data_IF_232283809943
#
_entry.id   IF_232283809943
#
_cell.length_a   1.000
_cell.length_b   1.000
_cell.length_c   1.000
_cell.angle_alpha   90.00
_cell.angle_beta   90.00
_cell.angle_gamma   90.00
#
_symmetry.space_group_name_H-M   'P 1'
#
loop_
_entity.id
_entity.type
_entity.pdbx_description
1 polymer ?
#
# COMPACT_ATOMS: atom_id res chain seq x y z
N UNK A 1 -47.06 -63.80 -33.42
CA UNK A 1 -47.08 -64.22 -32.49
C UNK A 1 -45.64 -64.60 -32.13
N UNK A 2 -45.15 -63.49 -30.98
CA UNK A 2 -45.88 -63.75 -29.54
C UNK A 2 -45.51 -62.37 -28.68
N UNK A 3 -46.41 -61.62 -28.01
CA UNK A 3 -46.48 -60.73 -26.88
C UNK A 3 -44.88 -60.96 -25.98
N UNK A 4 -44.11 -59.43 -25.89
CA UNK A 4 -44.31 -58.89 -24.74
C UNK A 4 -44.21 -59.48 -23.82
N UNK A 5 -44.07 -58.67 -22.43
CA UNK A 5 -43.59 -58.76 -21.18
C UNK A 5 -42.01 -58.88 -20.80
N UNK A 6 -41.18 -58.31 -19.85
CA UNK A 6 -41.57 -57.78 -18.39
C UNK A 6 -39.77 -56.71 -18.24
N UNK A 7 -40.79 -54.99 -18.60
CA UNK A 7 -40.67 -54.19 -17.46
C UNK A 7 -39.33 -53.74 -16.92
N UNK A 8 -39.30 -52.31 -16.99
CA UNK A 8 -39.24 -51.35 -16.34
C UNK A 8 -37.70 -51.33 -15.15
N UNK A 9 -37.10 -50.37 -15.05
CA UNK A 9 -37.16 -48.69 -14.21
C UNK A 9 -35.44 -48.79 -14.86
N UNK A 10 -34.87 -47.34 -15.59
CA UNK A 10 -35.20 -46.05 -14.96
C UNK A 10 -34.58 -44.70 -15.94
N UNK A 11 -35.35 -44.18 -16.56
CA UNK A 11 -35.01 -42.83 -16.77
C UNK A 11 -33.78 -42.32 -17.58
N UNK A 12 -34.16 -41.54 -18.60
CA UNK A 12 -33.22 -40.49 -19.96
C UNK A 12 -33.65 -39.49 -18.69
N UNK A 13 -31.76 -38.84 -18.78
CA UNK A 13 -31.96 -37.17 -19.41
C UNK A 13 -30.64 -36.72 -19.24
N UNK A 14 -30.04 -36.01 -20.00
CA UNK A 14 -29.20 -35.19 -20.37
C UNK A 14 -27.55 -35.54 -20.12
N UNK A 15 -27.75 -36.04 -21.47
CA UNK A 15 -26.31 -35.55 -22.84
C UNK A 15 -26.67 -35.12 -23.85
N UNK A 16 -27.03 -33.83 -24.23
CA UNK A 16 -27.06 -33.25 -25.49
C UNK A 16 -26.20 -32.71 -26.17
N UNK A 17 -26.04 -33.11 -27.33
CA UNK A 17 -24.98 -32.43 -28.31
C UNK A 17 -23.84 -31.50 -27.89
N UNK A 18 -22.54 -32.09 -28.22
CA UNK A 18 -21.51 -30.99 -28.26
C UNK A 18 -20.66 -31.54 -29.70
N UNK A 19 -21.76 -30.83 -30.91
CA UNK A 19 -21.05 -30.88 -32.32
C UNK A 19 -20.33 -29.44 -32.83
N UNK A 20 -18.73 -30.12 -33.43
CA UNK A 20 -18.43 -29.39 -34.33
C UNK A 20 -17.77 -28.22 -34.08
N UNK A 21 -16.49 -27.72 -33.52
CA UNK A 21 -15.78 -26.46 -34.37
C UNK A 21 -14.31 -27.20 -33.94
N UNK A 22 -13.76 -28.45 -33.95
CA UNK A 22 -12.85 -28.69 -34.39
C UNK A 22 -12.39 -28.64 -35.35
N UNK A 23 -12.06 -28.41 -36.57
CA UNK A 23 -11.27 -27.97 -38.05
C UNK A 23 -11.10 -26.64 -38.45
N UNK A 24 -9.84 -26.01 -38.47
CA UNK A 24 -9.26 -24.68 -39.21
C UNK A 24 -9.09 -23.72 -37.58
N UNK A 25 -8.01 -23.83 -37.37
CA UNK A 25 -7.14 -22.64 -37.31
C UNK A 25 -5.27 -23.19 -36.81
N UNK A 26 -4.84 -24.18 -38.23
CA UNK A 26 -3.72 -24.22 -38.38
C UNK A 26 -2.31 -23.21 -38.94
N UNK A 27 -2.85 -21.80 -39.18
CA UNK A 27 -2.41 -20.89 -39.46
C UNK A 27 -3.36 -19.33 -38.89
N UNK A 28 -3.07 -19.29 -37.75
CA UNK A 28 -2.98 -18.09 -37.45
C UNK A 28 -2.23 -17.41 -36.19
N UNK A 29 -0.73 -17.62 -36.79
CA UNK A 29 0.25 -17.82 -35.41
C UNK A 29 1.46 -17.13 -36.22
N UNK A 30 1.23 -16.51 -37.38
CA UNK A 30 1.80 -15.46 -38.06
C UNK A 30 1.22 -14.45 -38.22
N UNK A 31 1.04 -13.53 -37.14
CA UNK A 31 0.99 -11.93 -37.38
C UNK A 31 2.41 -12.12 -37.84
N UNK A 32 2.49 -11.27 -39.39
CA UNK A 32 3.30 -10.31 -40.04
C UNK A 32 3.49 -9.34 -38.54
N UNK A 33 4.94 -9.22 -38.16
CA UNK A 33 4.88 -7.89 -38.00
C UNK A 33 4.69 -6.51 -38.78
N UNK A 34 4.01 -5.54 -38.48
CA UNK A 34 3.93 -4.69 -38.70
C UNK A 34 5.29 -3.94 -39.02
N UNK A 35 5.89 -3.71 -40.62
CA UNK A 35 7.13 -3.30 -41.17
C UNK A 35 7.56 -2.12 -40.40
N UNK A 36 8.34 -1.86 -38.97
CA UNK A 36 9.16 -1.30 -38.04
C UNK A 36 9.66 -2.25 -36.85
N UNK A 37 10.38 -3.90 -37.46
CA UNK A 37 11.33 -4.11 -36.46
C UNK A 37 12.30 -4.45 -37.29
N UNK A 38 13.32 -3.99 -36.86
CA UNK A 38 14.81 -4.05 -37.29
C UNK A 38 15.30 -5.45 -37.77
N UNK A 39 15.79 -5.49 -38.96
CA UNK A 39 15.93 -7.15 -39.92
C UNK A 39 17.33 -7.76 -38.52
N UNK A 40 17.64 -7.33 -37.52
CA UNK A 40 18.67 -7.85 -36.59
C UNK A 40 17.47 -8.53 -35.51
N UNK A 41 16.65 -8.64 -35.04
CA UNK A 41 15.48 -8.92 -34.25
C UNK A 41 14.77 -10.30 -35.26
N UNK A 42 14.61 -10.27 -36.73
CA UNK A 42 14.01 -11.20 -37.08
C UNK A 42 15.38 -12.60 -37.27
N UNK A 43 16.28 -12.34 -37.46
CA UNK A 43 17.44 -12.96 -37.34
C UNK A 43 17.82 -14.03 -36.51
N UNK A 44 17.41 -13.05 -34.97
CA UNK A 44 17.67 -13.75 -33.77
C UNK A 44 16.63 -14.49 -33.29
N UNK A 45 15.25 -14.04 -33.77
CA UNK A 45 13.58 -14.71 -33.18
C UNK A 45 14.63 -16.41 -33.70
N UNK A 46 15.18 -16.56 -35.73
CA UNK A 46 15.03 -17.67 -36.29
C UNK A 46 16.55 -18.38 -35.47
N UNK A 47 17.54 -17.99 -35.10
CA UNK A 47 18.43 -18.44 -34.21
C UNK A 47 17.85 -18.96 -32.87
N UNK A 48 17.03 -18.41 -32.01
CA UNK A 48 16.14 -18.99 -31.07
C UNK A 48 14.89 -20.20 -31.42
N UNK A 49 14.68 -20.21 -33.03
CA UNK A 49 13.81 -21.21 -32.84
C UNK A 49 14.98 -22.45 -33.40
N UNK A 50 15.69 -22.33 -33.93
CA UNK A 50 16.44 -23.41 -34.16
C UNK A 50 17.49 -24.21 -32.91
N UNK A 51 17.22 -23.69 -31.51
CA UNK A 51 17.81 -23.45 -30.45
C UNK A 51 16.81 -24.08 -29.72
N UNK A 52 15.55 -24.15 -29.61
CA UNK A 52 14.18 -24.53 -29.13
C UNK A 52 14.12 -26.15 -29.72
N UNK A 53 14.93 -25.91 -30.92
CA UNK A 53 14.77 -27.62 -31.77
C UNK A 53 15.61 -28.45 -31.68
N UNK A 54 16.76 -28.01 -30.77
CA UNK A 54 17.66 -28.95 -29.64
C UNK A 54 17.00 -30.35 -29.28
N UNK A 55 17.45 -31.37 -28.84
CA UNK A 55 17.38 -32.70 -27.88
C UNK A 55 17.66 -31.87 -26.58
N UNK A 56 17.29 -32.11 -25.47
CA UNK A 56 16.92 -31.47 -24.17
C UNK A 56 18.13 -31.39 -23.63
N UNK A 57 18.98 -31.95 -23.88
CA UNK A 57 20.67 -32.32 -23.13
C UNK A 57 21.77 -31.16 -23.99
N UNK A 58 21.43 -31.07 -25.18
CA UNK A 58 22.22 -29.67 -26.05
C UNK A 58 21.71 -28.66 -25.50
N UNK A 59 20.94 -28.46 -25.46
CA UNK A 59 19.77 -27.12 -24.97
C UNK A 59 20.31 -26.66 -24.11
N UNK A 60 20.68 -27.45 -23.03
CA UNK A 60 21.20 -27.27 -22.05
C UNK A 60 22.75 -26.67 -21.69
N UNK A 61 23.10 -26.63 -22.92
CA UNK A 61 24.28 -26.43 -22.86
C UNK A 61 24.83 -25.29 -23.88
N UNK A 62 23.69 -25.37 -24.36
CA UNK A 62 24.00 -23.48 -25.34
C UNK A 62 23.11 -22.84 -24.96
N UNK A 63 23.56 -21.39 -25.14
CA UNK A 63 22.93 -20.19 -25.37
C UNK A 63 22.98 -19.12 -25.94
N UNK A 64 21.95 -18.40 -26.43
CA UNK A 64 22.76 -17.00 -27.52
C UNK A 64 23.12 -15.94 -26.58
N UNK A 65 24.33 -15.45 -27.19
CA UNK A 65 24.41 -14.05 -26.16
C UNK A 65 25.11 -13.03 -27.28
N UNK A 66 23.85 -12.20 -27.38
CA UNK A 66 24.08 -11.16 -27.98
C UNK A 66 25.24 -10.11 -27.96
N UNK A 67 26.17 -9.94 -28.70
CA UNK A 67 27.51 -9.09 -28.16
C UNK A 67 27.18 -7.66 -28.01
N UNK A 68 27.96 -6.71 -27.44
CA UNK A 68 27.67 -5.67 -27.35
C UNK A 68 27.57 -4.36 -28.50
N UNK A 69 27.82 -4.82 -29.71
CA UNK A 69 27.41 -4.64 -30.92
C UNK A 69 26.14 -4.88 -31.93
N UNK A 70 25.42 -6.14 -30.61
CA UNK A 70 23.86 -6.22 -31.48
C UNK A 70 23.92 -7.29 -32.33
N UNK A 71 25.04 -7.91 -32.75
CA UNK A 71 25.31 -10.02 -32.98
C UNK A 71 25.44 -10.87 -31.82
N UNK A 72 24.20 -11.65 -32.20
CA UNK A 72 24.13 -13.24 -31.71
C UNK A 72 24.60 -14.18 -32.09
N UNK A 73 25.60 -14.06 -31.36
CA UNK A 73 26.40 -15.61 -31.14
C UNK A 73 26.37 -16.64 -30.23
N UNK A 74 26.28 -17.48 -30.99
CA UNK A 74 25.58 -18.91 -30.17
C UNK A 74 26.84 -19.43 -29.29
N UNK A 75 26.78 -20.03 -28.19
CA UNK A 75 27.78 -20.27 -27.10
C UNK A 75 27.43 -21.04 -25.92
N UNK A 76 28.93 -22.20 -26.26
CA UNK A 76 28.71 -23.50 -24.84
C UNK A 76 28.70 -22.24 -23.84
N UNK A 77 28.11 -23.04 -22.90
CA UNK A 77 27.95 -22.17 -21.57
C UNK A 77 29.14 -22.52 -20.68
N UNK A 78 29.63 -23.55 -21.00
CA UNK A 78 30.69 -24.74 -19.72
C UNK A 78 32.10 -24.16 -20.40
N UNK A 79 32.30 -23.92 -22.08
CA UNK A 79 33.52 -23.26 -22.41
C UNK A 79 33.82 -21.36 -22.18
N UNK A 80 32.72 -21.17 -21.52
CA UNK A 80 32.97 -19.43 -21.25
C UNK A 80 33.91 -19.13 -20.15
N UNK A 81 35.14 -18.54 -21.39
CA UNK A 81 36.15 -17.83 -19.85
C UNK A 81 35.29 -17.40 -18.27
N UNK A 82 36.47 -16.80 -17.67
CA UNK A 82 35.73 -15.74 -16.04
C UNK A 82 35.57 -14.48 -16.50
N UNK A 83 36.38 -14.08 -17.56
CA UNK A 83 35.84 -12.81 -18.20
C UNK A 83 34.12 -12.41 -18.56
N UNK A 84 34.44 -13.58 -19.20
CA UNK A 84 33.06 -13.75 -20.14
C UNK A 84 31.81 -14.30 -19.30
N UNK A 85 32.00 -14.78 -18.56
CA UNK A 85 31.05 -15.50 -17.54
C UNK A 85 30.52 -14.24 -16.11
N UNK A 86 31.74 -13.12 -15.95
CA UNK A 86 31.30 -12.53 -15.35
C UNK A 86 30.16 -11.06 -16.09
N UNK A 87 30.77 -10.84 -17.45
CA UNK A 87 29.70 -10.29 -18.22
C UNK A 87 28.37 -10.63 -18.28
N UNK A 88 28.03 -12.00 -18.59
CA UNK A 88 27.20 -12.27 -19.15
C UNK A 88 26.55 -11.97 -17.53
N UNK A 89 27.25 -12.14 -16.31
CA UNK A 89 26.22 -12.43 -15.09
C UNK A 89 25.92 -11.14 -15.04
N UNK A 90 26.74 -10.01 -15.12
CA UNK A 90 26.16 -8.34 -15.06
C UNK A 90 25.04 -8.31 -16.00
N UNK A 91 24.95 -8.75 -17.38
CA UNK A 91 23.93 -8.80 -18.44
C UNK A 91 22.73 -9.13 -17.98
N UNK A 92 22.92 -9.97 -17.66
CA UNK A 92 21.96 -10.99 -16.41
C UNK A 92 20.89 -10.48 -15.39
N UNK A 93 21.96 -9.95 -14.15
CA UNK A 93 21.49 -9.44 -13.36
C UNK A 93 21.01 -7.51 -14.07
N UNK A 94 21.53 -6.75 -14.64
CA UNK A 94 20.88 -5.90 -15.28
C UNK A 94 19.83 -5.90 -16.34
N UNK A 95 19.48 -7.09 -16.83
CA UNK A 95 17.67 -7.58 -17.63
C UNK A 95 17.29 -8.08 -16.71
N UNK A 96 17.45 -8.53 -15.41
CA UNK A 96 16.52 -8.85 -14.62
C UNK A 96 15.72 -7.79 -14.32
N UNK A 97 16.61 -7.02 -14.12
CA UNK A 97 15.42 -5.74 -13.51
C UNK A 97 14.35 -5.54 -14.68
N UNK A 98 14.67 -5.13 -15.88
CA UNK A 98 13.80 -4.58 -17.13
C UNK A 98 13.14 -5.95 -17.22
N UNK A 99 13.18 -6.88 -17.09
CA UNK A 99 12.36 -8.27 -17.80
C UNK A 99 11.45 -8.47 -16.82
N UNK A 100 11.69 -8.28 -15.22
CA UNK A 100 11.00 -8.35 -14.33
C UNK A 100 9.81 -7.07 -14.41
N UNK A 101 9.99 -6.13 -15.02
CA UNK A 101 9.22 -4.89 -14.75
C UNK A 101 8.33 -5.17 -16.22
N UNK A 102 8.85 -5.67 -17.54
CA UNK A 102 8.30 -5.87 -18.56
C UNK A 102 7.11 -7.20 -18.11
N UNK A 103 7.60 -8.16 -17.28
CA UNK A 103 6.90 -9.00 -17.28
C UNK A 103 5.40 -9.02 -16.21
N UNK A 104 5.77 -8.28 -14.89
CA UNK A 104 4.88 -7.61 -14.35
C UNK A 104 3.68 -6.61 -15.15
N UNK A 105 4.27 -5.89 -16.04
CA UNK A 105 3.59 -5.30 -17.09
C UNK A 105 2.72 -6.11 -18.07
N UNK A 106 3.08 -6.66 -18.83
CA UNK A 106 2.37 -8.08 -19.24
C UNK A 106 1.51 -8.67 -18.58
N UNK A 107 1.71 -8.68 -17.22
CA UNK A 107 0.61 -9.77 -16.49
C UNK A 107 -0.20 -8.42 -15.91
N UNK A 108 -0.07 -7.33 -15.72
CA UNK A 108 -1.03 -6.45 -15.24
C UNK A 108 -2.01 -6.61 -16.35
N UNK A 109 -1.58 -6.55 -17.45
CA UNK A 109 -2.15 -5.63 -18.86
C UNK A 109 -3.31 -6.94 -19.09
N UNK A 110 -2.85 -8.38 -18.95
CA UNK A 110 -3.36 -9.23 -19.27
C UNK A 110 -4.64 -9.32 -18.25
N UNK A 111 -4.62 -9.08 -16.94
CA UNK A 111 -5.67 -9.31 -15.98
C UNK A 111 -6.62 -8.25 -16.10
N UNK A 112 -6.24 -6.45 -16.51
CA UNK A 112 -6.96 -5.79 -16.68
C UNK A 112 -7.88 -5.95 -18.07
N UNK A 113 -7.18 -6.85 -19.26
CA UNK A 113 -8.10 -8.02 -20.12
C UNK A 113 -9.21 -8.44 -19.83
N UNK A 114 -8.45 -9.51 -19.38
CA UNK A 114 -9.13 -10.47 -18.58
C UNK A 114 -10.73 -9.85 -17.76
N UNK A 115 -10.32 -8.60 -17.21
CA UNK A 115 -11.19 -7.74 -16.07
C UNK A 115 -12.24 -7.39 -16.84
N UNK A 116 -12.08 -6.63 -18.01
CA UNK A 116 -12.79 -5.95 -19.09
C UNK A 116 -13.22 -7.20 -19.74
N UNK A 117 -12.81 -7.99 -20.33
CA UNK A 117 -13.92 -9.33 -21.29
C UNK A 117 -14.89 -10.12 -20.09
N UNK A 118 -14.75 -9.55 -18.89
CA UNK A 118 -15.99 -10.38 -17.68
C UNK A 118 -16.81 -9.33 -17.16
N UNK A 119 -16.74 -8.48 -18.39
CA UNK A 119 -17.64 -7.23 -17.40
C UNK A 119 -17.35 -6.52 -16.16
N UNK A 120 -16.56 -6.79 -15.51
CA UNK A 120 -15.82 -6.79 -14.07
C UNK A 120 -15.55 -5.16 -13.93
N UNK A 121 -16.33 -4.34 -13.28
CA UNK A 121 -16.43 -2.88 -13.43
C UNK A 121 -14.94 -2.70 -12.62
N UNK A 122 -13.51 -2.52 -12.77
CA UNK A 122 -12.66 -2.20 -11.69
C UNK A 122 -13.18 -1.30 -10.37
N UNK A 123 -13.26 -2.09 -9.65
CA UNK A 123 -13.80 -1.99 -8.04
C UNK A 123 -12.60 -1.50 -7.16
N UNK A 124 -12.60 0.03 -6.79
CA UNK A 124 -11.19 -0.55 -5.74
C UNK A 124 -11.39 -0.88 -4.38
N UNK A 125 -12.93 -0.85 -4.04
CA UNK A 125 -13.17 -2.01 -2.72
C UNK A 125 -12.94 -3.21 -3.17
N UNK A 126 -12.62 -3.94 -3.90
CA UNK A 126 -12.09 -5.37 -4.29
C UNK A 126 -11.07 -5.68 -4.05
N UNK A 127 -10.02 -4.29 -4.95
CA UNK A 127 -8.78 -4.44 -4.70
C UNK A 127 -8.24 -4.39 -3.07
N UNK A 128 -9.28 -3.96 -2.37
CA UNK A 128 -8.61 -3.56 -0.69
C UNK A 128 -8.95 -5.01 -0.03
N UNK A 129 -10.06 -5.43 -0.55
CA UNK A 129 -10.35 -6.90 -0.04
C UNK A 129 -9.52 -7.87 -0.25
N UNK A 130 -8.83 -7.82 -1.29
CA UNK A 130 -7.54 -8.76 -1.74
C UNK A 130 -6.79 -8.43 -0.67
N UNK A 131 -5.89 -6.99 -0.82
CA UNK A 131 -4.99 -7.33 0.05
C UNK A 131 -5.06 -7.42 2.01
N UNK A 132 -6.10 -7.22 1.85
CA UNK A 132 -6.60 -7.15 3.33
C UNK A 132 -6.09 -8.83 3.66
N UNK A 133 -6.88 -9.48 3.04
CA UNK A 133 -6.47 -10.90 3.18
C UNK A 133 -5.15 -11.06 2.81
N UNK A 134 -4.68 -11.20 1.73
CA UNK A 134 -2.82 -10.84 1.71
C UNK A 134 -2.47 -10.37 3.04
N UNK A 135 -2.56 -9.43 3.23
CA UNK A 135 -1.68 -8.99 4.57
C UNK A 135 -2.55 -9.99 5.84
N UNK A 136 -3.30 -9.95 6.35
CA UNK A 136 -4.04 -10.79 7.18
C UNK A 136 -3.52 -12.61 7.58
N UNK A 137 -3.22 -12.83 6.48
CA UNK A 137 -2.21 -14.08 6.20
C UNK A 137 -0.80 -13.82 6.71
N UNK A 138 -0.27 -12.80 6.20
CA UNK A 138 0.96 -12.31 6.32
C UNK A 138 1.11 -12.48 8.66
N UNK A 139 0.28 -11.47 8.59
CA UNK A 139 0.05 -11.36 10.28
C UNK A 139 -0.05 -12.78 11.07
N UNK A 140 -0.72 -13.59 10.16
CA UNK A 140 -0.73 -14.54 10.84
C UNK A 140 0.03 -15.49 11.47
N UNK A 141 0.83 -15.46 10.14
CA UNK A 141 1.91 -16.19 10.17
C UNK A 141 3.27 -15.61 11.11
N UNK A 142 3.22 -14.32 11.25
CA UNK A 142 4.39 -13.92 12.07
C UNK A 142 3.94 -13.72 13.69
N UNK A 143 2.81 -13.86 13.90
CA UNK A 143 2.47 -14.01 15.57
C UNK A 143 1.44 -15.30 15.51
N UNK A 144 2.16 -16.27 15.06
CA UNK A 144 1.27 -17.52 15.37
C UNK A 144 1.12 -17.89 16.55
N UNK A 145 -0.02 -18.62 17.27
CA UNK A 145 -0.90 -18.99 18.82
C UNK A 145 0.47 -19.95 19.13
N UNK A 146 1.33 -20.85 18.81
CA UNK A 146 1.99 -21.33 19.21
C UNK A 146 3.61 -21.07 19.77
N UNK A 147 3.70 -19.73 19.55
CA UNK A 147 4.81 -18.90 19.68
C UNK A 147 4.72 -17.97 21.02
N UNK A 148 3.08 -17.90 21.17
CA UNK A 148 2.53 -16.38 22.02
C UNK A 148 2.30 -17.13 23.80
N UNK A 149 3.19 -17.23 24.43
CA UNK A 149 2.91 -18.10 25.67
C UNK A 149 2.20 -17.05 26.26
N UNK A 150 2.20 -17.29 27.66
CA UNK A 150 1.51 -16.11 28.51
C UNK A 150 1.72 -16.26 30.25
N UNK A 151 3.26 -16.84 30.35
CA UNK A 151 3.91 -17.26 31.36
C UNK A 151 4.46 -15.67 32.22
N UNK A 152 4.62 -14.78 31.31
CA UNK A 152 5.69 -13.85 32.13
C UNK A 152 5.36 -12.64 30.82
N UNK A 153 6.01 -11.55 31.65
CA UNK A 153 6.31 -10.24 31.38
C UNK A 153 6.23 -9.90 30.35
N UNK A 154 7.58 -10.54 29.56
CA UNK A 154 7.94 -10.59 28.57
C UNK A 154 7.25 -11.47 27.14
N UNK A 155 6.58 -12.20 27.70
CA UNK A 155 5.52 -12.87 26.86
C UNK A 155 4.39 -11.54 26.30
N UNK A 156 3.83 -11.08 27.79
CA UNK A 156 3.11 -10.07 27.43
C UNK A 156 3.52 -9.03 26.79
N UNK A 157 4.63 -8.18 26.52
CA UNK A 157 5.33 -7.80 25.98
C UNK A 157 5.54 -8.19 24.14
N UNK A 158 5.64 -9.33 23.85
CA UNK A 158 4.69 -10.22 22.58
C UNK A 158 3.37 -9.51 21.75
N UNK A 159 2.33 -9.48 22.78
CA UNK A 159 1.28 -9.37 23.20
C UNK A 159 0.93 -7.74 22.79
N UNK A 160 1.36 -7.38 23.22
CA UNK A 160 1.24 -5.99 22.99
C UNK A 160 1.64 -4.88 22.08
N UNK A 161 2.58 -5.93 21.11
CA UNK A 161 3.58 -5.80 20.08
C UNK A 161 2.30 -6.04 18.69
N UNK A 162 1.99 -7.42 19.20
CA UNK A 162 0.94 -7.93 18.46
C UNK A 162 -0.82 -7.22 18.11
N UNK A 163 -0.88 -6.49 19.43
CA UNK A 163 -1.98 -5.73 19.14
C UNK A 163 -1.93 -4.07 18.43
N UNK A 164 -0.58 -3.71 18.73
CA UNK A 164 -0.14 -2.25 18.18
C UNK A 164 0.18 -2.54 16.57
N UNK A 165 0.60 -3.73 15.98
CA UNK A 165 0.54 -3.99 14.94
C UNK A 165 -0.50 -4.45 14.11
N UNK A 166 -1.61 -4.79 14.83
CA UNK A 166 -2.87 -4.90 13.91
C UNK A 166 -3.67 -3.76 13.95
N UNK A 167 -3.57 -2.51 15.25
CA UNK A 167 -4.38 -1.32 14.79
C UNK A 167 -3.48 -0.54 13.73
N UNK A 168 -2.12 -0.71 13.81
CA UNK A 168 -1.70 0.03 12.38
C UNK A 168 -1.58 -0.35 11.48
N UNK A 169 -2.08 -1.77 10.89
CA UNK A 169 -2.52 -2.28 10.02
C UNK A 169 -3.64 -1.92 9.58
N UNK A 170 -4.68 -2.10 10.49
CA UNK A 170 -6.18 -1.25 10.28
C UNK A 170 -5.83 0.29 9.90
N UNK A 171 -5.35 0.89 10.87
CA UNK A 171 -5.06 2.19 10.02
C UNK A 171 -4.36 2.80 8.80
N UNK A 172 -3.67 2.13 8.46
CA UNK A 172 -3.22 1.71 7.16
C UNK A 172 -4.22 2.09 6.11
N UNK A 173 -4.89 0.96 6.19
CA UNK A 173 -5.97 0.40 5.68
C UNK A 173 -6.68 1.72 4.80
N UNK A 174 -6.69 2.67 6.02
CA UNK A 174 -7.57 4.14 5.86
C UNK A 174 -6.68 4.68 4.78
N UNK A 175 -5.70 4.79 4.78
CA UNK A 175 -4.83 5.74 3.88
C UNK A 175 -5.27 5.91 1.95
N UNK A 176 -5.76 4.44 2.19
CA UNK A 176 -6.55 4.48 0.40
C UNK A 176 -7.38 6.06 0.22
N UNK A 177 -8.46 6.64 1.94
CA UNK A 177 -8.88 7.39 1.10
C UNK A 177 -8.21 8.74 0.76
N UNK A 178 -7.07 8.92 1.21
CA UNK A 178 -6.22 10.15 0.49
C UNK A 178 -6.02 10.11 -0.99
N UNK A 179 -5.61 8.97 -1.32
CA UNK A 179 -5.82 9.28 -2.92
C UNK A 179 -7.32 9.11 -3.88
N UNK A 180 -8.15 8.50 -3.48
CA UNK A 180 -9.89 8.44 -3.35
C UNK A 180 -9.80 10.38 -4.05
N UNK A 181 -10.04 10.35 -2.45
CA UNK A 181 -10.82 12.32 -2.56
C UNK A 181 -9.64 13.09 -3.37
N UNK A 182 -8.41 13.25 -3.62
CA UNK A 182 -7.69 14.10 -4.14
C UNK A 182 -7.84 13.73 -5.87
N UNK A 183 -8.28 12.17 -6.42
CA UNK A 183 -9.12 12.40 -7.69
C UNK A 183 -9.85 13.05 -7.31
N UNK A 184 -11.23 13.18 -6.82
CA UNK A 184 -12.34 13.38 -6.91
C UNK A 184 -12.15 14.95 -6.58
N UNK A 185 -11.32 15.41 -6.49
CA UNK A 185 -11.31 16.97 -5.68
C UNK A 185 -11.39 17.91 -6.64
N UNK A 186 -10.66 17.94 -7.61
CA UNK A 186 -11.32 18.36 -9.22
C UNK A 186 -11.97 18.71 -9.38
N UNK A 187 -13.38 17.90 -9.93
CA UNK A 187 -14.61 17.94 -10.47
C UNK A 187 -15.44 18.57 -9.09
N UNK A 188 -15.04 17.95 -7.84
CA UNK A 188 -15.69 18.85 -6.71
C UNK A 188 -15.63 20.46 -6.45
N UNK A 189 -14.53 20.87 -7.12
CA UNK A 189 -14.23 22.66 -6.70
C UNK A 189 -14.75 23.00 -8.20
N UNK A 190 -15.08 22.23 -9.32
CA UNK A 190 -15.04 23.18 -10.47
C UNK A 190 -17.37 22.81 -10.13
N UNK A 191 -17.59 22.05 -9.37
CA UNK A 191 -19.20 21.78 -9.15
C UNK A 191 -19.69 22.96 -8.07
N UNK A 192 -18.43 23.09 -6.93
CA UNK A 192 -19.07 23.88 -5.73
C UNK A 192 -18.78 25.38 -6.65
N UNK A 193 -17.88 25.79 -7.48
CA UNK A 193 -17.52 27.28 -8.22
C UNK A 193 -18.42 27.60 -8.95
N UNK A 194 -20.06 26.24 -9.36
CA UNK A 194 -20.83 26.88 -10.01
C UNK A 194 -22.52 26.70 -9.26
N UNK A 195 -21.78 26.69 -7.70
CA UNK A 195 -22.87 26.88 -6.97
C UNK A 195 -23.88 25.67 -7.05
N UNK A 196 -23.87 24.21 -7.42
CA UNK A 196 -24.53 23.34 -7.71
C UNK A 196 -24.93 22.46 -6.44
N UNK A 197 -24.22 22.20 -5.42
CA UNK A 197 -23.97 22.16 -3.97
C UNK A 197 -22.73 22.61 -2.90
N UNK A 198 -23.34 22.85 -1.91
CA UNK A 198 -22.29 23.42 -0.58
C UNK A 198 -21.55 21.90 -0.25
N UNK A 199 -20.33 22.34 0.46
CA UNK A 199 -19.67 21.50 0.89
C UNK A 199 -19.90 20.05 2.15
N UNK A 200 -20.55 20.13 2.78
CA UNK A 200 -21.43 19.29 3.52
C UNK A 200 -22.08 18.27 2.97
N UNK A 201 -22.66 18.87 1.96
CA UNK A 201 -23.96 18.10 1.11
C UNK A 201 -22.79 17.22 0.29
N UNK A 202 -22.24 17.14 -0.04
CA UNK A 202 -20.90 16.34 -1.12
C UNK A 202 -20.23 15.40 -0.08
N UNK A 203 -19.66 16.03 1.14
CA UNK A 203 -18.89 14.59 2.31
C UNK A 203 -19.46 14.14 3.12
N UNK A 204 -21.03 14.42 3.57
CA UNK A 204 -21.72 13.54 4.36
C UNK A 204 -22.53 12.82 4.24
N UNK A 205 -23.22 12.21 2.75
CA UNK A 205 -23.22 11.08 2.16
C UNK A 205 -22.34 10.67 1.78
N UNK A 206 -21.07 10.95 1.10
CA UNK A 206 -20.11 9.90 0.72
C UNK A 206 -19.27 8.94 2.15
N UNK A 207 -19.16 9.93 3.15
CA UNK A 207 -18.63 9.77 4.70
C UNK A 207 -19.85 8.73 5.20
N UNK A 208 -21.12 8.52 5.02
CA UNK A 208 -21.83 7.00 5.56
C UNK A 208 -22.22 6.04 4.51
N UNK A 209 -21.82 6.37 3.69
CA UNK A 209 -21.90 5.12 2.47
C UNK A 209 -20.82 4.40 2.94
N UNK A 210 -19.56 5.08 3.55
CA UNK A 210 -18.25 4.68 3.76
C UNK A 210 -18.44 3.74 5.24
N UNK A 211 -19.52 4.02 5.76
CA UNK A 211 -19.71 3.66 7.51
C UNK A 211 -19.85 2.10 7.18
N UNK A 212 -20.61 1.32 6.69
CA UNK A 212 -20.78 -0.09 6.62
C UNK A 212 -19.88 -0.35 6.04
N UNK A 213 -19.11 -0.26 4.75
CA UNK A 213 -17.91 -0.81 4.14
C UNK A 213 -17.02 -1.08 5.10
N UNK A 214 -16.62 0.06 6.06
CA UNK A 214 -15.94 -0.03 6.78
C UNK A 214 -15.86 -1.46 8.53
N UNK A 215 -17.02 -1.53 8.18
CA UNK A 215 -17.65 -2.80 9.17
C UNK A 215 -16.96 -4.10 8.49
N UNK A 216 -17.07 -4.23 6.98
CA UNK A 216 -16.92 -5.60 6.70
C UNK A 216 -15.31 -5.63 6.56
N UNK A 217 -14.78 -4.44 5.87
CA UNK A 217 -13.13 -4.34 5.99
C UNK A 217 -12.44 -5.11 7.38
N UNK A 218 -13.12 -4.18 8.31
CA UNK A 218 -12.47 -4.52 9.77
C UNK A 218 -12.73 -5.99 9.97
N UNK A 219 -14.23 -6.39 9.99
CA UNK A 219 -14.36 -7.57 10.51
C UNK A 219 -13.25 -8.45 9.19
N UNK A 220 -13.71 -8.63 8.53
CA UNK A 220 -12.48 -10.08 7.57
C UNK A 220 -11.18 -9.73 8.67
N UNK A 221 -10.73 -8.28 8.38
CA UNK A 221 -9.48 -8.41 9.59
C UNK A 221 -9.13 -8.65 11.14
N UNK A 222 -10.27 -8.98 11.95
CA UNK A 222 -10.56 -9.49 13.26
C UNK A 222 -10.65 -10.77 13.24
N UNK A 223 -12.04 -10.99 12.51
CA UNK A 223 -12.00 -12.22 12.35
C UNK A 223 -10.81 -13.57 12.12
N UNK A 224 -10.59 -13.35 11.34
CA UNK A 224 -9.06 -14.03 10.50
C UNK A 224 -8.11 -13.57 11.68
N UNK A 225 -7.64 -13.16 12.21
CA UNK A 225 -6.37 -12.99 12.57
C UNK A 225 -6.61 -13.19 14.38
N UNK A 226 -7.91 -12.34 15.12
CA UNK A 226 -8.18 -12.82 16.61
C UNK A 226 -7.49 -14.19 17.29
N UNK A 227 -8.51 -15.17 16.78
CA UNK A 227 -7.92 -16.29 17.30
C UNK A 227 -6.70 -17.26 17.02
N UNK A 228 -6.25 -16.65 15.33
CA UNK A 228 -5.31 -17.18 15.18
C UNK A 228 -3.55 -16.73 16.22
N UNK A 229 -3.93 -15.10 16.10
CA UNK A 229 -2.57 -15.16 17.01
C UNK A 229 -2.85 -15.53 18.62
N UNK A 230 -4.03 -16.12 18.83
CA UNK A 230 -4.71 -16.29 20.32
C UNK A 230 -4.59 -15.10 21.23
N UNK A 231 -5.65 -14.33 21.11
CA UNK A 231 -5.97 -13.29 22.14
C UNK A 231 -6.87 -14.13 23.60
N UNK A 232 -7.15 -13.13 23.98
CA UNK A 232 -8.57 -14.22 24.94
C UNK A 232 -9.84 -14.56 24.09
N UNK A 233 -9.83 -15.97 24.06
CA UNK A 233 -11.19 -16.32 23.63
C UNK A 233 -12.68 -16.11 23.53
N UNK A 234 -12.95 -15.19 24.82
CA UNK A 234 -13.90 -14.30 25.27
C UNK A 234 -14.38 -13.70 24.12
N UNK A 235 -15.95 -13.96 23.19
CA UNK A 235 -16.62 -13.40 22.21
C UNK A 235 -16.49 -12.07 22.71
N UNK A 236 -16.89 -11.86 23.57
CA UNK A 236 -17.61 -10.50 24.57
C UNK A 236 -16.03 -9.23 24.34
N UNK A 237 -14.97 -10.19 24.21
CA UNK A 237 -13.54 -8.95 24.02
C UNK A 237 -13.53 -8.99 22.92
N UNK A 238 -13.74 -10.10 21.60
CA UNK A 238 -13.30 -10.03 20.24
C UNK A 238 -14.33 -9.02 20.01
N UNK A 239 -15.31 -8.62 20.12
CA UNK A 239 -16.32 -7.91 19.90
C UNK A 239 -15.96 -6.30 20.36
N UNK A 240 -15.86 -6.23 21.37
CA UNK A 240 -14.73 -4.96 21.97
C UNK A 240 -13.62 -4.50 21.12
N UNK A 241 -12.69 -5.42 20.94
CA UNK A 241 -11.34 -4.95 19.74
C UNK A 241 -11.96 -5.08 18.17
N UNK A 242 -13.22 -5.88 17.86
CA UNK A 242 -13.62 -5.25 16.34
C UNK A 242 -14.31 -3.72 16.78
N UNK A 243 -15.01 -3.64 17.31
CA UNK A 243 -15.71 -2.03 17.49
C UNK A 243 -14.15 -0.85 17.62
N UNK A 244 -13.28 -1.08 18.65
CA UNK A 244 -12.51 0.11 18.54
C UNK A 244 -12.00 -0.04 16.46
N UNK A 245 -11.66 -1.11 16.28
CA UNK A 245 -10.72 -1.14 15.02
C UNK A 245 -11.71 -0.69 14.12
N UNK A 246 -13.16 -0.68 14.14
CA UNK A 246 -13.89 0.04 13.24
C UNK A 246 -14.00 1.67 13.55
N UNK A 247 -13.56 2.04 14.82
CA UNK A 247 -13.48 3.48 15.04
C UNK A 247 -12.01 3.87 14.86
N UNK A 248 -11.26 3.17 14.61
CA UNK A 248 -9.98 3.57 14.09
C UNK A 248 -9.09 3.29 13.17
N UNK A 249 -10.29 2.59 11.96
CA UNK A 249 -10.33 3.05 10.67
C UNK A 249 -11.36 4.18 9.95
N UNK A 250 -12.73 4.45 10.82
CA UNK A 250 -13.19 5.57 10.48
C UNK A 250 -12.48 6.71 10.85
N UNK A 251 -11.72 7.06 11.90
CA UNK A 251 -10.98 7.82 12.26
C UNK A 251 -10.06 8.17 11.34
N UNK A 252 -8.93 7.14 11.22
CA UNK A 252 -8.12 7.10 10.02
C UNK A 252 -8.39 7.99 8.53
N UNK A 253 -9.67 7.16 8.48
CA UNK A 253 -10.44 7.50 6.78
C UNK A 253 -10.80 9.44 7.00
N UNK A 254 -11.59 9.76 8.35
CA UNK A 254 -11.39 10.73 8.39
C UNK A 254 -10.19 11.88 8.26
N UNK A 255 -9.01 11.24 8.87
CA UNK A 255 -8.12 11.86 9.06
C UNK A 255 -7.38 12.43 7.45
N UNK A 256 -7.53 11.02 6.72
CA UNK A 256 -6.91 11.13 5.90
C UNK A 256 -7.57 12.11 4.41
N UNK A 257 -8.54 11.59 4.55
CA UNK A 257 -9.58 12.93 3.97
C UNK A 257 -9.46 13.64 3.94
N UNK A 258 -9.21 14.35 5.68
CA UNK A 258 -8.79 16.26 6.03
C UNK A 258 -6.99 16.21 5.21
N UNK A 259 -6.52 15.76 5.43
CA UNK A 259 -4.78 15.72 4.85
C UNK A 259 -5.17 15.28 3.34
N UNK A 260 -5.95 14.54 2.61
CA UNK A 260 -6.28 15.60 1.21
C UNK A 260 -6.79 16.91 0.40
N UNK A 261 -8.19 16.99 1.68
CA UNK A 261 -8.50 18.59 1.02
C UNK A 261 -7.41 19.49 1.23
N UNK A 262 -6.64 19.32 2.47
CA UNK A 262 -5.55 20.45 2.75
C UNK A 262 -4.28 20.49 1.79
N UNK A 263 -3.69 18.95 1.62
CA UNK A 263 -2.83 18.88 0.52
C UNK A 263 -3.37 19.24 -0.82
N UNK A 264 -4.73 19.34 -1.21
CA UNK A 264 -4.82 19.20 -2.49
C UNK A 264 -4.21 18.80 -4.28
N UNK A 265 -2.72 18.20 -3.44
CA UNK A 265 -1.86 17.68 -4.56
C UNK A 265 -1.56 16.18 -3.97
N UNK A 266 -1.49 15.26 -4.91
CA UNK A 266 -1.03 14.30 -4.65
C UNK A 266 0.81 13.86 -3.84
N UNK A 267 1.52 14.69 -4.51
CA UNK A 267 2.66 14.17 -4.02
C UNK A 267 3.07 15.11 -2.48
N UNK A 268 1.99 16.12 -2.15
CA UNK A 268 1.85 16.93 -0.73
C UNK A 268 1.17 16.41 0.37
N UNK A 269 0.42 15.59 -0.35
CA UNK A 269 -0.80 15.27 0.37
C UNK A 269 -0.23 13.60 1.07
N UNK A 270 0.58 12.77 0.13
CA UNK A 270 1.04 11.71 0.49
C UNK A 270 2.04 11.37 1.55
N UNK A 271 3.02 13.01 1.24
CA UNK A 271 4.56 13.53 2.26
C UNK A 271 3.91 13.87 3.43
N UNK A 272 3.03 14.55 3.42
CA UNK A 272 2.08 14.70 4.75
C UNK A 272 1.35 13.96 5.45
N UNK A 273 0.83 13.09 5.02
CA UNK A 273 -0.01 11.79 5.17
C UNK A 273 0.92 10.57 6.24
N UNK A 274 2.13 10.63 4.98
CA UNK A 274 3.52 9.97 5.63
C UNK A 274 4.11 10.45 7.46
N UNK A 275 4.09 11.74 6.99
CA UNK A 275 4.79 12.53 8.29
C UNK A 275 3.46 12.31 9.38
N UNK A 276 2.33 12.62 8.71
CA UNK A 276 0.92 12.35 10.14
C UNK A 276 1.05 11.01 11.07
N UNK A 277 1.41 9.91 9.97
CA UNK A 277 1.53 8.90 10.67
C UNK A 277 2.65 8.13 12.02
N UNK A 278 3.32 8.71 11.49
CA UNK A 278 4.72 9.26 11.99
C UNK A 278 4.48 9.89 13.22
N UNK A 279 4.38 11.08 13.13
CA UNK A 279 3.90 11.78 14.54
C UNK A 279 2.85 11.08 15.60
N UNK A 280 2.13 10.36 14.76
CA UNK A 280 1.06 9.32 15.88
C UNK A 280 1.19 8.10 16.03
N UNK A 281 1.98 7.79 15.27
CA UNK A 281 2.88 6.47 15.81
C UNK A 281 3.94 6.99 17.14
N UNK A 282 4.35 7.78 17.13
CA UNK A 282 5.53 7.77 18.05
C UNK A 282 4.74 8.47 19.27
N UNK A 283 3.58 8.93 19.43
CA UNK A 283 2.84 9.36 20.65
C UNK A 283 1.29 8.64 20.99
N UNK A 284 1.21 7.06 20.55
CA UNK A 284 0.39 6.27 20.54
C UNK A 284 0.61 5.26 21.61
N UNK A 285 1.73 5.81 22.90
CA UNK A 285 1.87 5.03 23.64
C UNK A 285 2.61 3.76 24.02
N UNK A 286 2.76 3.18 22.78
CA UNK A 286 3.74 1.96 22.56
C UNK A 286 5.03 2.12 22.41
N UNK A 287 5.26 2.51 21.28
CA UNK A 287 6.57 3.45 21.03
C UNK A 287 7.55 4.18 21.86
N UNK A 288 6.65 4.89 22.56
CA UNK A 288 7.32 5.97 23.57
C UNK A 288 6.55 5.01 25.08
N UNK A 289 6.48 5.04 25.57
CA UNK A 289 6.12 4.82 26.95
C UNK A 289 5.41 6.46 27.47
N UNK A 290 4.31 6.43 27.92
CA UNK A 290 4.06 7.89 28.88
C UNK A 290 4.73 8.35 29.54
N UNK A 291 5.37 7.35 30.41
CA UNK A 291 5.97 7.78 32.18
C UNK A 291 7.52 8.09 31.35
N UNK A 292 7.94 7.91 29.86
CA UNK A 292 9.37 8.27 29.27
C UNK A 292 9.01 9.79 28.64
N UNK A 293 8.02 10.16 28.27
CA UNK A 293 7.79 11.36 27.71
C UNK A 293 7.92 12.73 28.60
N UNK A 294 8.44 13.48 27.84
CA UNK A 294 9.32 14.38 28.94
C UNK A 294 8.19 15.57 29.10
N UNK A 295 8.36 16.09 30.17
CA UNK A 295 6.75 16.92 30.92
C UNK A 295 6.60 17.95 29.66
N UNK A 296 6.99 18.66 28.86
CA UNK A 296 6.76 19.98 27.72
C UNK A 296 6.60 18.73 26.55
N UNK A 297 6.58 17.82 26.52
CA UNK A 297 5.78 17.00 25.17
C UNK A 297 4.54 16.25 25.32
N UNK A 298 4.26 16.15 26.31
CA UNK A 298 3.25 14.99 27.33
C UNK A 298 2.08 15.66 26.42
N UNK A 299 1.50 16.94 25.97
CA UNK A 299 0.61 16.89 25.26
C UNK A 299 -0.03 16.49 23.94
N UNK A 300 1.57 16.48 23.36
CA UNK A 300 0.99 15.73 21.85
C UNK A 300 0.54 13.97 22.45
N UNK A 301 1.14 13.56 23.35
CA UNK A 301 0.33 12.25 23.60
C UNK A 301 -1.26 12.08 24.00
N UNK A 302 -1.55 13.30 24.52
CA UNK A 302 -3.03 13.61 24.71
C UNK A 302 -3.52 14.03 23.81
N UNK A 303 -3.07 14.73 22.57
CA UNK A 303 -3.76 14.98 21.11
C UNK A 303 -3.64 14.19 20.36
N UNK A 304 -3.12 12.99 20.74
CA UNK A 304 -3.18 11.73 19.51
C UNK A 304 -4.44 11.14 19.74
N UNK A 305 -4.54 10.20 18.79
CA UNK A 305 -5.95 9.77 18.59
C UNK A 305 -5.47 7.58 19.04
N UNK A 306 -4.82 7.90 18.38
CA UNK A 306 -3.90 6.70 18.87
C UNK A 306 -3.73 6.57 20.09
N UNK A 307 -3.27 7.07 20.82
CA UNK A 307 -3.24 7.19 22.39
C UNK A 307 -4.78 6.07 23.22
N UNK A 308 -5.66 6.68 23.08
CA UNK A 308 -7.00 6.19 23.01
C UNK A 308 -7.06 4.64 22.29
N UNK A 309 -7.04 4.84 20.94
CA UNK A 309 -7.36 3.51 20.61
C UNK A 309 -6.38 2.31 21.27
N UNK A 310 -5.16 2.49 21.68
CA UNK A 310 -3.83 1.90 22.25
C UNK A 310 -4.45 1.11 23.37
N UNK A 311 -4.89 2.24 24.54
CA UNK A 311 -4.98 2.12 25.84
C UNK A 311 -6.34 1.06 26.10
N UNK A 312 -7.34 1.11 24.94
CA UNK A 312 -8.28 0.60 24.94
C UNK A 312 -8.04 -0.62 24.35
N UNK A 313 -7.91 -0.75 23.77
CA UNK A 313 -6.91 -2.44 23.15
C UNK A 313 -6.38 -3.39 24.19
N UNK A 314 -5.59 -2.40 24.64
CA UNK A 314 -4.41 -3.28 25.67
C UNK A 314 -4.92 -3.36 26.73
N UNK A 315 -6.47 -2.78 27.82
CA UNK A 315 -6.86 -2.77 28.76
C UNK A 315 -7.86 -4.12 28.44
N UNK A 316 -8.47 -3.97 27.16
CA UNK A 316 -9.57 -5.05 26.60
C UNK A 316 -9.08 -6.10 26.55
N UNK A 317 -7.62 -6.70 25.90
CA UNK A 317 -6.64 -7.92 26.53
C UNK A 317 -6.17 -8.35 27.67
N UNK A 318 -5.84 -7.56 28.39
CA UNK A 318 -4.84 -7.57 29.46
C UNK A 318 -5.92 -7.97 30.91
N UNK A 319 -6.70 -7.21 30.57
CA UNK A 319 -7.80 -7.49 31.76
C UNK A 319 -8.69 -8.68 31.69
N UNK A 320 -7.98 -9.48 30.45
CA UNK A 320 -9.04 -11.12 30.37
C UNK A 320 -8.81 -12.44 30.91
N UNK A 321 -9.42 -13.02 31.07
CA UNK A 321 -9.28 -14.45 31.56
C UNK A 321 -8.02 -14.94 31.48
N UNK A 322 -7.30 -14.99 30.94
CA UNK A 322 -5.71 -15.50 29.47
C UNK A 322 -5.25 -14.63 30.82
N UNK A 323 -5.21 -13.69 31.37
CA UNK A 323 -4.72 -12.82 31.98
C UNK A 323 -4.50 -12.57 33.44
N UNK A 324 -5.60 -13.34 34.12
CA UNK A 324 -5.86 -13.22 35.39
C UNK A 324 -4.95 -14.15 36.46
N UNK A 325 -4.11 -15.04 36.05
CA UNK A 325 -3.34 -16.54 36.82
C UNK A 325 -1.85 -14.90 37.37
N UNK A 326 -1.42 -15.91 38.25
CA UNK A 326 -0.51 -14.87 39.12
C UNK A 326 0.67 -15.51 39.16
N UNK A 327 2.18 -14.29 38.97
CA UNK A 327 3.03 -15.03 38.82
C UNK A 327 3.65 -15.11 40.31
N UNK A 328 4.50 -16.42 40.66
CA UNK A 328 5.09 -16.40 41.66
C UNK A 328 6.05 -15.12 42.54
N UNK A 329 5.52 -15.27 43.80
CA UNK A 329 6.01 -13.81 44.09
C UNK A 329 5.24 -12.21 43.90
N UNK A 330 4.19 -12.33 43.34
CA UNK A 330 3.42 -11.44 43.15
C UNK A 330 2.03 -12.14 43.52
N UNK A 331 1.22 -10.21 44.08
CA UNK A 331 0.14 -10.19 44.47
C UNK A 331 -0.76 -9.53 43.48
N UNK A 332 -0.51 -9.29 41.93
CA UNK A 332 -1.58 -9.24 41.19
C UNK A 332 -1.45 -9.55 39.86
N UNK A 333 -2.32 -9.81 39.30
CA UNK A 333 -3.10 -10.58 37.66
C UNK A 333 -1.36 -10.32 36.63
N UNK A 334 -1.28 -10.97 36.17
CA UNK A 334 -0.32 -11.08 35.47
C UNK A 334 -0.54 -9.94 33.86
N UNK A 335 -1.85 -9.68 34.02
CA UNK A 335 -2.36 -8.74 32.62
C UNK A 335 -2.16 -7.51 33.57
N UNK A 336 -2.21 -6.57 34.45
CA UNK A 336 -2.03 -5.56 35.28
C UNK A 336 -0.16 -5.16 35.29
N UNK A 337 0.40 -6.41 36.00
CA UNK A 337 1.81 -6.42 35.43
C UNK A 337 2.57 -5.90 34.18
N UNK A 338 1.69 -6.18 33.20
CA UNK A 338 2.01 -6.13 31.66
C UNK A 338 1.88 -5.02 31.76
N UNK A 339 0.64 -4.35 31.58
CA UNK A 339 0.17 -2.67 31.62
C UNK A 339 0.93 -1.98 32.23
N UNK A 340 1.60 -2.36 33.79
CA UNK A 340 2.10 -1.12 34.57
C UNK A 340 3.41 -1.11 34.39
N UNK A 341 4.31 -2.30 33.33
CA UNK A 341 5.36 -2.26 32.97
C UNK A 341 5.70 -0.99 31.47
N UNK A 342 4.48 -1.18 30.75
CA UNK A 342 4.88 -0.29 29.43
C UNK A 342 3.60 0.95 30.10
N UNK A 343 3.50 1.44 31.41
CA UNK A 343 3.11 2.88 31.48
C UNK A 343 2.34 2.56 30.99
N UNK A 344 1.03 1.90 30.35
CA UNK A 344 -0.60 1.99 30.32
C UNK A 344 -1.61 1.90 31.18
N UNK A 345 -3.13 2.21 30.98
CA UNK A 345 -3.67 2.50 32.29
C UNK A 345 -4.08 1.14 32.29
N UNK A 346 -4.41 0.99 33.73
CA UNK A 346 -5.05 -0.68 34.37
C UNK A 346 -6.66 -0.57 34.63
N UNK A 347 -6.95 0.93 34.63
CA UNK A 347 -8.26 0.16 34.55
C UNK A 347 -9.55 0.22 33.57
N UNK A 348 -10.71 -0.64 33.67
CA UNK A 348 -11.55 -1.18 32.61
C UNK A 348 -12.13 0.42 32.22
N UNK A 349 -12.46 1.09 32.62
CA UNK A 349 -13.23 2.87 32.25
C UNK A 349 -12.04 3.30 30.67
N UNK A 350 -10.87 2.99 30.87
CA UNK A 350 -10.00 3.25 29.58
C UNK A 350 -10.72 3.01 28.26
N UNK A 351 -10.97 2.01 28.49
CA UNK A 351 -11.73 1.34 27.32
C UNK A 351 -12.85 2.54 26.59
N UNK A 352 -13.84 2.68 27.59
CA UNK A 352 -14.84 3.34 27.11
C UNK A 352 -14.51 5.49 26.97
N UNK A 353 -13.43 5.71 27.77
CA UNK A 353 -12.99 6.79 27.18
C UNK A 353 -11.64 6.67 25.88
N UNK A 354 -11.06 5.60 25.67
CA UNK A 354 -10.98 5.37 24.43
C UNK A 354 -11.99 5.61 23.15
N UNK A 355 -12.92 4.88 23.55
CA UNK A 355 -14.18 4.71 22.46
C UNK A 355 -14.74 6.20 22.45
N UNK A 356 -14.68 7.18 23.54
CA UNK A 356 -15.53 8.56 23.47
C UNK A 356 -14.12 9.06 22.62
N UNK A 357 -13.23 9.30 22.83
CA UNK A 357 -11.91 10.26 22.53
C UNK A 357 -11.53 9.78 20.91
N UNK A 358 -11.97 8.33 20.69
CA UNK A 358 -12.18 8.11 19.19
C UNK A 358 -13.55 8.85 18.17
N UNK A 359 -14.32 8.66 18.52
CA UNK A 359 -15.57 9.30 18.13
C UNK A 359 -15.40 10.80 18.18
N UNK A 360 -15.21 11.28 19.14
CA UNK A 360 -14.62 12.70 19.33
C UNK A 360 -13.46 13.31 18.06
N UNK A 361 -12.66 12.06 17.67
CA UNK A 361 -11.79 12.85 16.90
C UNK A 361 -12.38 12.34 15.17
N UNK A 362 -12.96 11.30 15.14
CA UNK A 362 -14.15 11.21 14.01
C UNK A 362 -14.80 12.17 13.65
N UNK A 363 -15.28 12.63 14.53
CA UNK A 363 -16.45 14.07 14.37
C UNK A 363 -15.44 15.51 13.81
N UNK A 364 -14.17 15.09 14.80
CA UNK A 364 -13.65 16.78 14.45
C UNK A 364 -13.09 16.23 12.77
N UNK A 365 -12.30 15.19 12.31
CA UNK A 365 -11.54 15.39 11.37
C UNK A 365 -13.15 15.61 10.32
N UNK A 366 -14.06 14.63 10.30
CA UNK A 366 -15.09 14.84 9.13
C UNK A 366 -15.75 16.75 9.31
N UNK A 367 -16.03 17.15 10.41
CA UNK A 367 -15.79 18.78 10.42
C UNK A 367 -15.11 19.35 9.83
N UNK A 368 -13.45 19.40 10.35
CA UNK A 368 -12.42 20.16 9.47
C UNK A 368 -12.02 19.45 8.04
N UNK A 369 -12.71 18.41 7.59
CA UNK A 369 -12.72 18.05 6.20
C UNK A 369 -13.82 18.47 5.78
N UNK A 370 -15.04 19.09 6.04
CA UNK A 370 -15.77 20.29 5.04
C UNK A 370 -15.64 21.29 5.04
N UNK A 371 -15.08 22.16 6.39
CA UNK A 371 -14.53 23.69 6.72
C UNK A 371 -13.13 23.79 5.86
N UNK A 372 -12.42 22.44 5.41
CA UNK A 372 -11.31 22.70 4.12
C UNK A 372 -12.07 22.50 3.07
N UNK A 373 -12.82 22.26 2.89
CA UNK A 373 -13.96 21.92 1.29
C UNK A 373 -14.70 23.03 1.14
N UNK A 374 -15.11 24.03 2.04
CA UNK A 374 -15.71 24.73 2.36
C UNK A 374 -15.01 26.28 1.56
N UNK A 375 -13.75 26.51 2.34
CA UNK A 375 -12.51 27.58 2.36
C UNK A 375 -11.29 27.37 1.34
N UNK A 376 -11.12 26.61 0.91
CA UNK A 376 -10.09 26.36 0.30
C UNK A 376 -10.39 25.71 -1.51
N UNK A 377 -9.89 26.99 -2.15
CA UNK A 377 -9.95 26.65 -3.48
C UNK A 377 -8.84 25.75 -4.72
N UNK A 378 -9.41 24.98 -5.66
CA UNK A 378 -8.47 24.49 -6.16
C UNK A 378 -6.82 24.93 -6.74
N UNK A 379 -5.80 24.30 -6.79
CA UNK A 379 -4.84 24.83 -7.45
C UNK A 379 -4.77 25.43 -8.80
N UNK A 380 -4.76 26.27 -8.92
CA UNK A 380 -4.56 27.31 -10.70
C UNK A 380 -3.36 25.80 -10.92
N UNK A 381 -3.75 25.45 -12.29
CA UNK A 381 -3.06 24.80 -12.87
C UNK A 381 -1.82 24.73 -13.30
N UNK A 382 -1.00 25.97 -12.91
CA UNK A 382 0.16 26.45 -13.66
C UNK A 382 1.72 26.25 -12.55
N UNK A 383 1.65 26.41 -11.70
CA UNK A 383 2.77 26.33 -10.77
C UNK A 383 3.26 25.27 -9.71
N UNK A 384 2.08 24.40 -9.85
CA UNK A 384 3.04 23.10 -9.01
C UNK A 384 4.05 22.06 -9.53
N UNK A 385 5.14 22.46 -10.48
CA UNK A 385 6.07 21.50 -10.50
C UNK A 385 6.87 21.79 -9.39
N UNK A 386 7.08 20.05 -8.81
CA UNK A 386 8.14 20.26 -7.54
C UNK A 386 9.41 20.60 -7.98
N UNK A 387 10.39 21.84 -7.44
CA UNK A 387 11.40 21.76 -7.30
C UNK A 387 12.37 21.04 -7.88
N UNK A 388 11.93 19.60 -7.92
CA UNK A 388 13.25 18.45 -7.43
C UNK A 388 13.10 18.10 -9.22
N UNK A 389 11.63 18.17 -9.94
CA UNK A 389 11.30 18.06 -11.31
C UNK A 389 11.64 19.06 -12.57
N UNK A 390 11.97 20.12 -11.47
CA UNK A 390 12.01 21.55 -12.26
C UNK A 390 13.64 21.87 -12.38
N UNK A 391 14.41 21.31 -11.44
CA UNK A 391 15.78 21.16 -11.02
C UNK A 391 16.29 19.86 -12.63
N UNK A 392 15.23 19.08 -12.46
CA UNK A 392 15.81 17.66 -13.52
C UNK A 392 15.60 17.76 -14.60
N UNK A 393 14.65 18.79 -15.04
CA UNK A 393 14.38 19.00 -16.50
C UNK A 393 15.14 20.54 -17.00
N UNK A 394 15.38 21.26 -16.22
CA UNK A 394 16.06 22.13 -16.90
C UNK A 394 17.66 22.17 -16.63
N UNK A 395 18.09 21.20 -15.76
CA UNK A 395 19.28 20.85 -16.00
C UNK A 395 20.20 19.84 -16.92
N UNK A 396 18.71 19.19 -18.18
CA UNK A 396 19.18 18.01 -18.81
C UNK A 396 18.57 18.78 -19.82
N UNK A 397 17.59 19.60 -20.04
CA UNK A 397 17.45 20.17 -21.53
C UNK A 397 17.23 21.48 -21.73
N UNK A 398 17.51 22.33 -20.25
CA UNK A 398 17.51 24.03 -20.34
C UNK A 398 18.34 24.48 -21.31
N UNK A 399 19.55 24.17 -21.30
CA UNK A 399 20.74 24.87 -22.58
C UNK A 399 20.59 23.70 -23.96
N UNK A 400 19.65 23.47 -24.25
CA UNK A 400 19.59 22.46 -25.56
C UNK A 400 19.07 23.52 -26.57
N UNK A 401 19.57 23.99 -27.85
CA UNK A 401 18.94 25.01 -28.62
C UNK A 401 18.22 24.29 -29.60
N UNK A 402 18.33 22.90 -29.91
CA UNK A 402 17.65 21.79 -30.92
C UNK A 402 16.10 22.67 -31.09
N UNK A 403 15.37 22.61 -32.79
CA UNK A 403 14.64 22.59 -32.96
C UNK A 403 13.67 21.49 -33.22
N UNK A 404 12.65 21.70 -32.10
CA UNK A 404 11.39 20.85 -32.52
C UNK A 404 10.50 20.83 -33.65
N UNK A 405 9.96 19.91 -34.25
CA UNK A 405 9.27 20.18 -35.41
C UNK A 405 8.13 21.20 -35.75
N UNK A 406 7.89 21.93 -34.52
CA UNK A 406 6.70 23.61 -34.68
C UNK A 406 8.14 24.62 -34.64
N UNK A 407 9.09 24.27 -35.04
CA UNK A 407 10.33 25.29 -34.79
C UNK A 407 10.66 26.16 -33.93
N UNK A 408 10.33 25.82 -32.95
CA UNK A 408 10.63 26.56 -31.67
C UNK A 408 12.03 25.77 -31.21
N UNK A 409 12.48 26.67 -29.90
CA UNK A 409 13.86 25.20 -29.74
C UNK A 409 13.24 24.55 -28.32
N UNK A 410 14.19 23.50 -27.66
CA UNK A 410 13.82 23.12 -26.56
C UNK A 410 13.69 23.72 -25.56
N UNK A 411 14.51 24.80 -25.18
CA UNK A 411 14.66 25.84 -24.45
C UNK A 411 13.37 27.10 -24.33
N UNK A 412 12.76 27.33 -25.73
CA UNK A 412 11.35 28.17 -25.33
C UNK A 412 10.40 27.36 -25.34
N UNK A 413 10.30 25.94 -25.73
CA UNK A 413 9.20 25.26 -25.40
C UNK A 413 9.25 25.21 -24.25
N UNK A 414 10.45 24.66 -22.99
CA UNK A 414 10.23 24.37 -21.77
C UNK A 414 9.86 26.11 -20.87
N UNK A 415 10.07 27.23 -21.33
CA UNK A 415 10.22 28.44 -20.74
C UNK A 415 8.35 28.49 -21.19
N UNK A 416 7.91 28.51 -22.32
CA UNK A 416 6.34 28.76 -22.87
C UNK A 416 5.36 27.85 -22.23
N UNK A 417 5.74 26.31 -22.26
CA UNK A 417 4.97 25.33 -21.71
C UNK A 417 4.85 25.05 -20.60
N UNK A 418 5.91 25.26 -19.80
CA UNK A 418 6.44 24.59 -18.48
C UNK A 418 6.82 25.79 -17.70
N UNK A 419 6.79 27.10 -17.76
CA UNK A 419 7.33 28.01 -16.89
C UNK A 419 8.89 27.93 -16.78
N UNK A 420 9.64 26.95 -17.08
CA UNK A 420 10.67 26.60 -16.53
C UNK A 420 11.81 27.44 -17.46
N UNK A 421 12.89 28.33 -16.62
CA UNK A 421 14.11 28.69 -16.73
C UNK A 421 15.38 28.41 -16.41
N UNK A 422 16.02 28.76 -17.29
CA UNK A 422 17.48 28.10 -17.26
C UNK A 422 18.14 28.74 -16.13
N UNK A 423 17.94 30.49 -15.86
CA UNK A 423 18.74 30.72 -14.86
C UNK A 423 18.26 30.59 -13.80
N UNK A 424 17.34 29.94 -13.16
CA UNK A 424 16.83 29.39 -12.08
C UNK A 424 17.43 28.38 -11.57
N UNK A 425 18.17 28.03 -12.17
CA UNK A 425 18.75 26.29 -12.04
C UNK A 425 19.60 27.11 -10.68
N UNK A 426 20.10 27.73 -10.68
CA UNK A 426 21.43 27.95 -9.41
C UNK A 426 20.50 27.57 -8.19
N UNK A 427 19.24 28.88 -8.13
CA UNK A 427 18.62 28.53 -7.28
C UNK A 427 17.60 27.31 -6.70
N UNK A 428 17.25 26.91 -7.89
CA UNK A 428 16.32 25.56 -7.28
C UNK A 428 17.47 24.47 -6.84
N UNK A 429 18.71 24.55 -7.41
CA UNK A 429 20.09 23.53 -6.44
C UNK A 429 20.24 23.87 -4.82
N UNK A 430 20.45 25.17 -4.78
CA UNK A 430 20.78 26.11 -3.77
C UNK A 430 18.91 25.34 -2.89
N UNK A 431 17.39 25.74 -2.45
CA UNK A 431 16.80 24.85 -2.53
C UNK A 431 16.93 23.51 -1.95
N UNK A 432 17.16 22.62 -2.90
CA UNK A 432 16.97 21.21 -2.89
C UNK A 432 18.07 21.22 -1.53
N UNK A 433 19.58 21.22 -1.94
CA UNK A 433 20.64 21.04 -0.99
C UNK A 433 20.32 21.90 0.17
N UNK A 434 19.29 23.26 0.45
CA UNK A 434 18.57 23.29 1.86
C UNK A 434 18.00 22.74 2.67
N UNK A 435 17.08 21.78 1.83
CA UNK A 435 16.00 20.54 2.01
C UNK A 435 17.08 19.83 2.49
N UNK A 436 17.75 19.11 2.05
CA UNK A 436 18.74 18.00 2.31
C UNK A 436 19.19 18.28 3.79
N UNK A 437 20.06 19.94 4.27
CA UNK A 437 20.60 20.11 5.09
C UNK A 437 19.68 20.09 6.30
N UNK A 438 18.53 20.60 6.05
CA UNK A 438 17.71 20.96 7.19
C UNK A 438 16.83 19.61 7.48
N UNK A 439 16.87 18.71 6.64
CA UNK A 439 16.33 17.39 7.32
C UNK A 439 17.58 16.65 7.38
N UNK A 440 18.60 16.67 7.50
CA UNK A 440 20.05 15.71 8.11
C UNK A 440 20.26 17.18 9.65
N UNK A 441 19.96 17.88 9.56
CA UNK A 441 19.88 19.20 10.76
C UNK A 441 19.17 18.51 11.80
N UNK A 442 17.70 17.94 11.29
CA UNK A 442 16.60 18.05 12.13
C UNK A 442 16.99 16.56 12.63
N UNK A 443 17.42 15.42 11.98
CA UNK A 443 17.89 14.05 12.26
C UNK A 443 18.95 14.26 13.07
N UNK A 444 19.73 15.18 12.96
CA UNK A 444 21.27 14.97 14.00
C UNK A 444 20.85 15.54 15.12
N UNK A 445 19.83 17.09 15.33
CA UNK A 445 19.29 17.51 16.08
C UNK A 445 18.39 16.30 17.32
N UNK A 446 17.31 15.62 16.55
CA UNK A 446 16.57 14.82 16.96
C UNK A 446 17.39 13.36 17.65
N UNK A 447 18.39 12.79 17.31
CA UNK A 447 19.22 11.93 17.71
C UNK A 447 19.88 12.54 18.87
N UNK A 448 20.62 13.56 18.87
CA UNK A 448 20.53 14.56 20.36
C UNK A 448 20.31 14.68 21.42
N UNK A 449 19.18 15.16 21.16
CA UNK A 449 17.85 15.56 21.95
C UNK A 449 17.43 14.69 22.72
N UNK A 450 16.78 13.13 21.86
CA UNK A 450 16.07 12.16 22.08
C UNK A 450 16.53 11.08 22.57
N UNK A 451 17.93 11.01 22.28
CA UNK A 451 18.99 9.77 23.05
C UNK A 451 18.57 8.59 22.91
N UNK A 452 17.90 8.02 21.92
CA UNK A 452 17.32 6.82 21.80
C UNK A 452 18.29 5.27 22.11
N UNK A 453 19.08 5.54 22.21
CA UNK A 453 20.23 4.27 22.77
C UNK A 453 20.10 3.65 23.88
N UNK A 454 19.66 4.91 25.26
CA UNK A 454 20.03 4.64 26.65
C UNK A 454 18.67 3.90 26.96
N UNK A 455 17.56 3.16 26.69
CA UNK A 455 16.64 2.95 26.97
C UNK A 455 16.34 1.29 26.62
#
# INVERSE_FOLDING_TARGET
MDTRNHIYEASQSFRANSSSVWRDTGMEVFSRPSMTSNHEDEEEDLKWAALERLPTFNRLKKGLLTSSSGEASEVDVRKLGFQERNNLIQRLVKDTETQNEKFLMRLRERLDRREKAANIQPDPDIDVFMKLIVMAFITMTLFIRTRMHRDSITDGGIFTGALFFCMIMVMFNGMSELSLTIAKLSVFYKQRDLMFFPAWAYALPGWLIKVPLSFVEVAIWVFMTYYVIGFDPNVHRLFRQYFIFILVHQMASGLFRLIAALGRNMVIATTGGSFALLVLFVNGGFVLSRVDIKKWWIWAYWISPMMYAQNAVEVNEFLGNSWKHVLPNTEQPLGILVLKSRGFFTEQRWYWIGVGGLIGFIILFNLAYVLALTYLDSYDKAQSISWTLYGLVISQYGDMDDMLDNGVTVKQFLKSYFGFEHKFLGPVAGIVTAFVILFGLIFAVSIKVFNFQKR
#
